data_IF_825841770843
#
_entry.id   IF_825841770843
#
_cell.length_a   1.000
_cell.length_b   1.000
_cell.length_c   1.000
_cell.angle_alpha   90.00
_cell.angle_beta   90.00
_cell.angle_gamma   90.00
#
_symmetry.space_group_name_H-M   'P 1'
#
loop_
_entity.id
_entity.type
_entity.pdbx_description
1 polymer ?
#
# COMPACT_ATOMS: atom_id res chain seq x y z
N UNK A 1 76.90 4.20 76.88
CA UNK A 1 76.46 3.22 76.26
C UNK A 1 76.48 3.36 74.67
N UNK A 2 76.79 2.02 73.97
CA UNK A 2 77.07 2.42 72.74
C UNK A 2 76.01 2.80 71.33
N UNK A 3 76.63 3.43 70.31
CA UNK A 3 76.84 2.76 69.67
C UNK A 3 77.79 2.79 67.84
N UNK A 4 78.93 2.84 67.77
CA UNK A 4 79.37 3.16 66.75
C UNK A 4 78.88 1.90 65.81
N UNK A 5 78.21 2.51 65.00
CA UNK A 5 77.65 1.91 63.63
C UNK A 5 78.61 1.06 63.22
N UNK A 6 78.71 -0.27 62.91
CA UNK A 6 79.38 -1.61 62.27
C UNK A 6 79.62 -0.83 61.07
N UNK A 7 80.95 -0.13 60.36
CA UNK A 7 81.18 -0.19 59.04
C UNK A 7 81.29 -1.18 58.52
N UNK A 8 80.34 -1.52 57.59
CA UNK A 8 80.86 -2.48 56.64
C UNK A 8 82.06 -2.51 56.13
N UNK A 9 82.91 -3.53 56.05
CA UNK A 9 84.02 -3.53 55.48
C UNK A 9 84.27 -3.19 54.00
N UNK A 10 85.64 -2.60 53.78
CA UNK A 10 85.79 -2.32 52.18
C UNK A 10 85.79 -3.47 50.76
N UNK A 11 85.37 -4.80 51.64
CA UNK A 11 85.35 -6.27 50.42
C UNK A 11 83.58 -6.25 50.54
N UNK A 12 83.58 -5.73 51.33
CA UNK A 12 81.39 -5.96 50.73
C UNK A 12 80.78 -4.63 50.13
N UNK A 13 81.61 -3.96 50.25
CA UNK A 13 80.97 -2.52 49.57
C UNK A 13 81.56 -2.75 48.34
N UNK A 14 82.62 -3.34 47.88
CA UNK A 14 83.46 -3.58 46.52
C UNK A 14 82.04 -5.01 45.96
N UNK A 15 82.07 -5.68 46.84
CA UNK A 15 81.30 -6.77 46.24
C UNK A 15 79.72 -6.29 45.79
N UNK A 16 79.45 -5.16 46.91
CA UNK A 16 77.98 -4.48 46.84
C UNK A 16 77.91 -3.93 45.58
N UNK A 17 78.99 -2.94 45.20
CA UNK A 17 78.94 -2.57 44.31
C UNK A 17 79.49 -3.42 42.63
N UNK A 18 80.18 -4.27 42.94
CA UNK A 18 80.09 -5.19 41.40
C UNK A 18 78.80 -5.50 41.49
N UNK A 19 77.77 -5.89 42.30
CA UNK A 19 76.92 -6.66 42.39
C UNK A 19 75.25 -5.60 41.35
N UNK A 20 75.74 -4.60 42.10
CA UNK A 20 74.83 -3.23 41.25
C UNK A 20 75.78 -2.93 40.07
N UNK A 21 76.59 -2.92 39.61
CA UNK A 21 77.41 -2.67 38.33
C UNK A 21 76.57 -3.96 37.55
N UNK A 22 76.73 -5.22 37.96
CA UNK A 22 75.98 -6.47 37.44
C UNK A 22 74.45 -6.31 36.90
N UNK A 23 73.93 -5.52 38.02
CA UNK A 23 72.18 -5.85 38.09
C UNK A 23 72.02 -4.73 36.81
N UNK A 24 73.00 -3.70 36.97
CA UNK A 24 72.71 -2.55 36.03
C UNK A 24 73.19 -2.92 34.53
N UNK A 25 74.13 -3.69 34.28
CA UNK A 25 74.52 -4.28 32.92
C UNK A 25 73.45 -5.27 32.31
N UNK A 26 72.86 -5.70 33.31
CA UNK A 26 71.72 -6.65 32.53
C UNK A 26 70.48 -6.07 32.60
N UNK A 27 69.98 -5.37 33.40
CA UNK A 27 69.02 -4.51 32.62
C UNK A 27 69.34 -3.34 31.72
N UNK A 28 70.42 -2.74 31.84
CA UNK A 28 70.64 -2.15 30.26
C UNK A 28 70.48 -2.96 29.61
N UNK A 29 70.83 -4.21 29.13
CA UNK A 29 70.78 -5.34 28.33
C UNK A 29 69.21 -5.71 27.58
N UNK A 30 68.67 -6.60 28.99
CA UNK A 30 67.45 -6.47 28.79
C UNK A 30 66.56 -5.39 28.63
N UNK A 31 66.37 -4.28 28.42
CA UNK A 31 65.87 -3.10 28.56
C UNK A 31 66.08 -2.88 26.97
N UNK A 32 67.21 -2.67 26.12
CA UNK A 32 67.16 -3.07 24.81
C UNK A 32 66.93 -3.86 23.99
N UNK A 33 67.03 -5.20 24.52
CA UNK A 33 66.55 -6.19 23.88
C UNK A 33 64.67 -6.11 24.19
N UNK A 34 64.17 -5.47 24.99
CA UNK A 34 62.66 -5.10 25.43
C UNK A 34 62.66 -3.96 23.69
N UNK A 35 63.00 -2.94 23.97
CA UNK A 35 63.02 -2.20 22.95
C UNK A 35 62.43 -2.40 21.46
N UNK A 36 64.50 -3.27 21.37
CA UNK A 36 64.33 -3.64 20.02
C UNK A 36 63.08 -4.31 19.56
N UNK A 37 62.40 -5.33 20.58
CA UNK A 37 61.23 -6.18 20.65
C UNK A 37 60.19 -5.49 20.43
N UNK A 38 59.38 -4.12 21.00
CA UNK A 38 58.61 -3.28 21.16
C UNK A 38 59.04 -2.14 19.60
N UNK A 39 59.72 -2.20 19.21
CA UNK A 39 60.02 -1.79 18.03
C UNK A 39 59.49 -1.82 16.76
N UNK A 40 59.85 -3.51 16.74
CA UNK A 40 59.98 -4.62 15.51
C UNK A 40 58.54 -4.72 16.25
N UNK A 41 57.72 -5.32 17.08
CA UNK A 41 56.49 -4.94 17.30
C UNK A 41 55.18 -3.91 16.65
N UNK A 42 55.76 -2.94 16.93
CA UNK A 42 55.48 -1.95 16.62
C UNK A 42 55.00 -1.26 15.28
N UNK A 43 56.89 -1.92 14.51
CA UNK A 43 56.54 -1.45 12.63
C UNK A 43 55.97 -2.68 12.27
N UNK A 44 55.41 -3.44 12.74
CA UNK A 44 54.70 -4.71 12.11
C UNK A 44 53.05 -4.54 12.25
N UNK A 45 52.94 -3.78 13.56
CA UNK A 45 51.38 -3.46 13.84
C UNK A 45 50.90 -2.32 12.87
N UNK A 46 51.86 -1.26 12.74
CA UNK A 46 51.64 -0.10 11.68
C UNK A 46 51.58 -0.84 10.34
N UNK A 47 52.33 -1.71 9.55
CA UNK A 47 52.37 -2.14 8.63
C UNK A 47 51.30 -2.86 8.35
N UNK A 48 50.84 -3.69 9.21
CA UNK A 48 49.58 -4.35 9.06
C UNK A 48 48.55 -3.28 8.92
N UNK A 49 48.45 -2.42 10.04
CA UNK A 49 47.18 -1.37 9.84
C UNK A 49 47.56 -0.55 8.60
N UNK A 50 47.94 -0.31 8.22
CA UNK A 50 48.86 -0.03 6.33
C UNK A 50 47.85 -0.76 5.46
N UNK A 51 48.07 -2.09 5.39
CA UNK A 51 47.42 -3.26 4.79
C UNK A 51 45.96 -3.30 4.42
N UNK A 52 45.25 -3.68 6.15
CA UNK A 52 44.21 -3.46 6.51
C UNK A 52 43.72 -1.89 5.52
N UNK A 53 44.03 -0.88 5.83
CA UNK A 53 43.46 0.21 5.36
C UNK A 53 43.22 0.24 4.00
N UNK A 54 44.72 -0.18 3.10
CA UNK A 54 44.51 -0.04 1.63
C UNK A 54 43.64 -1.59 1.51
N UNK A 55 43.57 -2.32 2.32
CA UNK A 55 42.63 -3.39 1.43
C UNK A 55 40.90 -2.71 1.80
N UNK A 56 40.75 -1.99 3.00
CA UNK A 56 39.25 -1.39 3.19
C UNK A 56 39.02 -0.65 2.18
N UNK A 57 39.95 0.56 1.51
CA UNK A 57 39.74 0.92 0.81
C UNK A 57 39.40 0.45 -0.34
N UNK A 58 40.15 -0.49 -0.71
CA UNK A 58 40.20 -1.36 -2.35
C UNK A 58 38.68 -2.00 -2.33
N UNK A 59 38.26 -2.49 -1.24
CA UNK A 59 36.90 -3.25 -0.96
C UNK A 59 35.49 -2.07 -1.58
N UNK A 60 35.98 -1.38 -0.21
CA UNK A 60 35.01 0.35 -0.35
C UNK A 60 34.82 0.98 -1.93
N UNK A 61 35.96 0.91 -2.49
CA UNK A 61 36.26 1.38 -4.48
C UNK A 61 35.66 0.41 -5.40
N UNK A 62 36.00 -0.81 -4.98
CA UNK A 62 35.34 -2.13 -5.31
C UNK A 62 33.74 -1.77 -5.31
N UNK A 63 32.97 -1.80 -4.13
CA UNK A 63 31.63 -1.36 -4.01
C UNK A 63 31.00 -0.35 -4.49
N UNK A 64 31.78 0.77 -4.65
CA UNK A 64 31.27 1.88 -5.20
C UNK A 64 31.60 1.77 -6.65
N UNK A 65 32.63 1.17 -7.21
CA UNK A 65 32.40 0.73 -8.63
C UNK A 65 31.05 -0.18 -9.06
N UNK A 66 30.87 -1.47 -8.50
CA UNK A 66 29.56 -1.96 -8.80
C UNK A 66 28.27 -1.25 -8.40
N UNK A 67 28.48 -0.05 -7.61
CA UNK A 67 27.14 0.56 -7.44
C UNK A 67 26.80 1.27 -8.29
N UNK A 68 27.80 2.21 -8.87
CA UNK A 68 28.25 3.03 -10.26
C UNK A 68 27.98 2.40 -11.40
N UNK A 69 28.18 0.96 -11.45
CA UNK A 69 27.80 0.32 -12.60
C UNK A 69 26.44 -0.61 -12.52
N UNK A 70 25.79 -0.48 -11.34
CA UNK A 70 24.70 -1.37 -11.13
C UNK A 70 23.32 -0.03 -11.23
N UNK A 71 23.50 0.90 -11.01
CA UNK A 71 23.26 2.49 -11.36
C UNK A 71 22.95 3.06 -12.67
N UNK A 72 25.05 2.58 -13.33
CA UNK A 72 24.74 3.28 -15.36
C UNK A 72 23.70 1.85 -15.74
N UNK A 73 23.62 0.56 -15.38
CA UNK A 73 23.07 -0.53 -15.89
C UNK A 73 21.63 -0.13 -15.83
N UNK A 74 21.25 0.44 -14.70
CA UNK A 74 19.28 0.41 -14.47
C UNK A 74 19.55 1.77 -14.86
N UNK A 75 20.12 2.84 -15.65
CA UNK A 75 19.96 4.51 -16.15
C UNK A 75 20.20 3.63 -17.92
N UNK A 76 20.73 2.66 -18.18
CA UNK A 76 21.26 2.20 -19.63
C UNK A 76 20.27 1.29 -20.18
N UNK A 77 19.66 0.52 -19.09
CA UNK A 77 18.21 -0.81 -19.49
C UNK A 77 17.03 0.70 -19.34
N UNK A 78 17.07 1.59 -19.14
CA UNK A 78 15.83 2.62 -19.97
C UNK A 78 14.68 2.08 -19.11
N UNK A 79 14.82 2.41 -17.43
CA UNK A 79 13.61 2.68 -16.46
C UNK A 79 12.65 1.98 -16.01
N UNK A 80 11.83 0.78 -16.72
CA UNK A 80 11.13 0.20 -16.99
C UNK A 80 10.76 -1.48 -17.45
N UNK A 81 11.79 -1.89 -18.51
CA UNK A 81 11.72 -2.93 -19.18
C UNK A 81 12.85 -4.16 -19.20
N UNK A 82 13.63 -3.63 -17.89
CA UNK A 82 14.86 -4.62 -18.01
C UNK A 82 14.53 -6.36 -17.53
N UNK A 83 14.80 -6.81 -17.94
CA UNK A 83 14.68 -8.71 -18.21
C UNK A 83 14.48 -8.91 -16.74
N UNK A 84 15.84 -8.87 -16.42
CA UNK A 84 16.44 -9.22 -14.87
C UNK A 84 14.83 -8.30 -13.72
N UNK A 85 14.64 -7.07 -13.73
CA UNK A 85 13.48 -6.23 -12.98
C UNK A 85 12.21 -6.96 -13.58
N UNK A 86 11.74 -6.96 -14.59
CA UNK A 86 10.50 -7.96 -14.87
C UNK A 86 10.54 -9.59 -14.37
N UNK A 87 11.67 -10.52 -14.24
CA UNK A 87 11.71 -11.64 -13.54
C UNK A 87 11.46 -11.50 -12.01
N UNK A 88 12.43 -10.41 -11.78
CA UNK A 88 12.31 -10.22 -10.05
C UNK A 88 10.49 -9.74 -9.50
N UNK A 89 10.09 -8.67 -10.71
CA UNK A 89 8.67 -8.54 -10.27
C UNK A 89 7.64 -9.58 -10.44
N UNK A 90 8.06 -10.47 -11.40
CA UNK A 90 6.96 -11.45 -11.71
C UNK A 90 7.26 -12.77 -10.86
N UNK A 91 8.50 -12.45 -9.79
CA UNK A 91 8.51 -13.93 -8.77
C UNK A 91 7.56 -13.35 -7.44
N UNK A 92 8.10 -11.95 -7.23
CA UNK A 92 7.62 -11.25 -6.37
C UNK A 92 5.83 -10.82 -6.41
N UNK A 93 5.71 -10.42 -7.40
CA UNK A 93 4.03 -10.32 -7.76
C UNK A 93 3.85 -11.71 -8.02
N UNK A 94 3.84 -12.94 -7.90
CA UNK A 94 3.61 -14.06 -8.03
C UNK A 94 3.73 -14.84 -6.72
N UNK A 95 4.73 -14.29 -5.58
CA UNK A 95 4.10 -14.88 -4.45
C UNK A 95 3.23 -14.12 -3.36
N UNK A 96 2.79 -12.86 -4.08
CA UNK A 96 2.19 -11.36 -2.76
C UNK A 96 0.42 -11.93 -3.59
N UNK A 97 0.93 -12.84 -5.22
CA UNK A 97 -0.51 -12.28 -5.81
C UNK A 97 -1.43 -12.95 -4.69
N UNK A 98 -1.33 -14.41 -4.27
CA UNK A 98 -2.82 -15.13 -3.55
C UNK A 98 -3.38 -14.19 -2.37
N UNK A 99 -2.41 -13.25 -1.99
CA UNK A 99 -3.24 -12.25 -0.72
C UNK A 99 -3.88 -11.16 -1.75
N UNK A 100 -2.54 -10.31 -2.48
CA UNK A 100 -3.25 -9.06 -2.86
C UNK A 100 -4.31 -9.38 -3.73
N UNK A 101 -4.23 -10.70 -4.61
CA UNK A 101 -5.48 -10.20 -5.20
C UNK A 101 -6.99 -10.57 -4.67
N UNK A 102 -7.41 -11.14 -3.35
CA UNK A 102 -8.45 -10.87 -2.68
C UNK A 102 -8.92 -9.50 -2.42
N UNK A 103 -7.44 -8.97 -1.62
CA UNK A 103 -7.62 -7.77 -0.90
C UNK A 103 -8.01 -6.82 -2.02
N UNK A 104 -7.13 -6.21 -3.22
CA UNK A 104 -7.47 -5.45 -4.21
C UNK A 104 -9.46 -5.71 -4.97
N UNK A 105 -9.65 -6.95 -4.73
CA UNK A 105 -10.86 -7.76 -5.42
C UNK A 105 -11.69 -6.72 -3.85
N UNK A 106 -11.48 -6.82 -3.04
CA UNK A 106 -13.01 -6.71 -1.93
C UNK A 106 -12.15 -5.03 -1.72
N UNK A 107 -11.59 -4.16 -2.12
CA UNK A 107 -11.10 -2.82 -2.30
C UNK A 107 -12.09 -2.10 -3.24
N UNK A 108 -12.02 -2.89 -4.34
CA UNK A 108 -12.36 -2.40 -5.85
C UNK A 108 -14.72 -2.83 -5.64
N UNK A 109 -14.52 -3.87 -4.32
CA UNK A 109 -15.87 -3.97 -4.26
C UNK A 109 -16.26 -3.03 -3.57
N UNK A 110 -15.23 -2.60 -2.21
CA UNK A 110 -16.05 -1.89 -1.63
C UNK A 110 -16.15 -0.35 -2.15
N UNK A 111 -15.21 0.07 -2.91
CA UNK A 111 -15.29 1.03 -3.80
C UNK A 111 -16.58 1.51 -4.70
N UNK A 112 -16.44 0.39 -5.50
CA UNK A 112 -17.89 -0.08 -6.42
C UNK A 112 -19.13 0.28 -5.70
N UNK A 113 -19.46 -0.67 -4.35
CA UNK A 113 -20.18 -0.30 -3.08
C UNK A 113 -20.46 1.15 -2.36
N UNK A 114 -19.24 2.10 -2.60
CA UNK A 114 -19.39 3.64 -2.13
C UNK A 114 -20.00 3.78 -3.43
N UNK A 115 -19.58 4.02 -4.72
CA UNK A 115 -20.03 4.67 -5.59
C UNK A 115 -21.62 4.28 -6.18
N UNK A 116 -21.88 3.18 -6.12
CA UNK A 116 -23.20 2.74 -6.25
C UNK A 116 -24.27 3.22 -4.62
N UNK A 117 -23.31 3.41 -3.93
CA UNK A 117 -24.73 3.93 -2.39
C UNK A 117 -24.50 5.20 -2.83
N UNK A 118 -23.66 6.02 -3.01
CA UNK A 118 -24.21 7.64 -3.55
C UNK A 118 -24.88 8.00 -4.79
N UNK A 119 -24.91 6.96 -5.68
CA UNK A 119 -26.19 6.60 -6.64
C UNK A 119 -27.01 6.32 -6.02
N UNK A 120 -27.23 5.74 -5.28
CA UNK A 120 -28.76 4.96 -4.65
C UNK A 120 -29.02 5.88 -3.70
N UNK A 121 -28.47 6.60 -2.55
CA UNK A 121 -28.79 7.73 -2.11
C UNK A 121 -29.42 9.18 -3.24
N UNK A 122 -29.06 9.13 -4.45
CA UNK A 122 -29.07 9.97 -5.61
C UNK A 122 -30.57 9.75 -5.94
N UNK A 123 -30.99 8.45 -5.96
CA UNK A 123 -32.10 7.88 -6.72
C UNK A 123 -33.33 7.40 -5.83
N UNK A 124 -32.83 7.40 -4.35
CA UNK A 124 -34.04 6.59 -3.63
C UNK A 124 -34.00 5.25 -3.22
N UNK A 125 -33.18 4.27 -3.73
CA UNK A 125 -33.34 2.89 -4.09
C UNK A 125 -32.81 1.70 -3.51
N UNK A 126 -32.40 0.93 -2.88
CA UNK A 126 -31.57 -0.10 -2.44
C UNK A 126 -30.67 -0.58 -3.25
N UNK A 127 -29.40 -0.77 -3.14
CA UNK A 127 -28.06 -1.10 -3.68
C UNK A 127 -28.18 -2.89 -4.66
N UNK A 128 -29.18 -3.41 -3.53
CA UNK A 128 -28.91 -5.12 -4.28
C UNK A 128 -30.12 -4.91 -5.60
N UNK A 129 -30.57 -3.88 -6.17
CA UNK A 129 -31.03 -3.81 -7.09
C UNK A 129 -30.43 -2.57 -8.46
N UNK A 130 -29.57 -2.30 -8.16
CA UNK A 130 -28.65 -1.90 -9.26
C UNK A 130 -27.99 -2.62 -9.79
N UNK A 131 -27.98 -3.97 -10.11
CA UNK A 131 -27.79 -4.70 -11.03
C UNK A 131 -28.99 -4.75 -12.20
N UNK A 132 -29.63 -5.22 -11.67
CA UNK A 132 -31.24 -5.60 -12.35
C UNK A 132 -31.78 -4.23 -13.38
N UNK A 133 -31.41 -2.99 -13.19
CA UNK A 133 -31.45 -1.58 -13.75
C UNK A 133 -30.44 -1.49 -13.98
N UNK A 134 -29.16 -2.39 -14.93
CA UNK A 134 -28.32 -1.96 -15.66
C UNK A 134 -28.31 -2.00 -17.32
N UNK A 135 -28.35 -0.98 -18.17
CA UNK A 135 -28.76 -0.82 -19.21
C UNK A 135 -29.48 0.72 -19.96
N UNK A 136 -29.62 0.48 -21.50
CA UNK A 136 -30.17 2.26 -21.58
C UNK A 136 -31.40 2.26 -21.02
N UNK A 137 -32.15 1.85 -20.74
CA UNK A 137 -33.19 1.77 -19.95
C UNK A 137 -33.65 1.44 -18.90
N UNK A 138 -32.21 1.25 -18.15
CA UNK A 138 -32.23 1.15 -16.34
C UNK A 138 -32.63 2.21 -15.51
N UNK A 139 -32.50 3.18 -15.62
CA UNK A 139 -32.97 4.44 -15.36
C UNK A 139 -34.10 4.66 -15.10
N UNK A 140 -35.00 4.30 -16.41
CA UNK A 140 -36.75 4.85 -16.45
C UNK A 140 -37.10 3.45 -15.72
N UNK A 141 -36.46 2.32 -15.84
CA UNK A 141 -36.67 0.57 -14.71
C UNK A 141 -36.80 1.27 -13.29
N UNK A 142 -35.68 2.04 -13.10
CA UNK A 142 -35.62 2.48 -11.36
C UNK A 142 -36.46 3.56 -10.82
N UNK A 143 -37.28 4.53 -12.30
CA UNK A 143 -37.88 5.36 -11.99
C UNK A 143 -39.42 4.75 -11.59
N UNK A 144 -39.52 3.52 -12.59
CA UNK A 144 -41.29 2.46 -12.42
C UNK A 144 -40.99 2.09 -10.97
N UNK A 145 -40.03 1.31 -10.30
CA UNK A 145 -39.89 0.88 -9.58
C UNK A 145 -40.09 2.03 -8.14
N UNK A 146 -39.86 2.90 -8.10
CA UNK A 146 -39.90 4.22 -7.44
C UNK A 146 -41.61 4.59 -7.32
N UNK A 147 -42.00 4.72 -8.49
CA UNK A 147 -43.19 4.92 -8.96
C UNK A 147 -44.50 3.76 -7.55
N UNK A 148 -43.95 2.47 -8.46
CA UNK A 148 -44.71 1.30 -7.91
C UNK A 148 -44.79 1.57 -6.17
N UNK A 149 -43.78 1.95 -5.31
CA UNK A 149 -43.09 2.26 -4.26
C UNK A 149 -44.14 2.92 -3.54
N UNK A 150 -44.20 4.18 -4.35
CA UNK A 150 -45.22 5.80 -4.25
C UNK A 150 -46.64 5.43 -4.72
N UNK A 151 -47.09 4.18 -5.13
CA UNK A 151 -48.15 3.50 -5.74
C UNK A 151 -48.83 3.09 -4.11
N UNK A 152 -48.11 2.12 -3.39
CA UNK A 152 -47.90 1.33 -1.69
C UNK A 152 -48.41 2.34 -1.17
N UNK A 153 -47.52 3.49 -1.07
CA UNK A 153 -47.63 4.63 0.30
C UNK A 153 -49.06 4.98 0.10
N UNK A 154 -50.17 5.79 -1.72
CA UNK A 154 -51.27 5.91 -1.65
C UNK A 154 -52.39 5.05 -1.23
N UNK A 155 -51.81 3.93 -1.74
CA UNK A 155 -53.02 2.70 -0.94
C UNK A 155 -52.91 2.74 0.46
N UNK A 156 -51.99 2.79 1.10
CA UNK A 156 -52.04 2.74 2.53
C UNK A 156 -52.65 4.14 3.18
N UNK A 157 -52.50 5.32 2.18
CA UNK A 157 -52.71 6.54 3.06
C UNK A 157 -54.30 5.88 3.46
N UNK A 158 -55.25 5.51 2.23
CA UNK A 158 -56.56 5.53 1.72
C UNK A 158 -57.06 3.79 1.42
N UNK A 159 -57.12 3.40 2.51
CA UNK A 159 -57.37 1.72 2.12
C UNK A 159 -58.84 1.51 1.90
N UNK A 160 -59.43 1.95 2.17
CA UNK A 160 -60.88 1.99 2.04
C UNK A 160 -61.61 2.93 0.81
N UNK A 161 -60.87 4.01 0.44
CA UNK A 161 -61.37 4.32 -0.86
C UNK A 161 -61.76 3.62 -2.00
N UNK A 162 -62.87 3.65 -2.30
CA UNK A 162 -62.74 3.01 -3.91
C UNK A 162 -62.34 3.55 -4.83
N UNK A 163 -62.26 5.21 -4.92
CA UNK A 163 -61.70 5.75 -6.00
C UNK A 163 -59.93 5.23 -6.07
N UNK A 164 -59.39 5.53 -5.07
CA UNK A 164 -57.81 5.17 -4.79
C UNK A 164 -57.62 3.85 -5.34
N UNK A 165 -58.60 2.60 -5.46
CA UNK A 165 -58.74 1.53 -5.19
C UNK A 165 -58.26 1.18 -6.98
N UNK A 166 -59.34 1.73 -7.85
CA UNK A 166 -59.25 1.66 -9.22
C UNK A 166 -58.06 2.53 -9.61
N UNK A 167 -57.37 3.74 -9.38
CA UNK A 167 -56.85 4.77 -9.91
C UNK A 167 -55.14 3.58 -8.85
N UNK A 168 -55.25 2.74 -8.47
CA UNK A 168 -53.90 1.88 -7.70
C UNK A 168 -53.88 0.98 -8.83
N UNK A 169 -54.97 -0.15 -8.97
CA UNK A 169 -55.59 -0.86 -10.09
C UNK A 169 -54.67 -0.64 -12.02
N UNK A 170 -55.22 0.88 -11.75
CA UNK A 170 -54.87 1.49 -13.34
C UNK A 170 -53.57 1.76 -13.36
N UNK A 171 -52.92 2.17 -12.29
CA UNK A 171 -51.51 2.55 -12.87
C UNK A 171 -50.77 1.78 -12.06
N UNK A 172 -51.16 0.18 -11.80
CA UNK A 172 -50.30 -0.43 -11.37
C UNK A 172 -50.39 -1.34 -13.09
N UNK A 173 -51.17 -1.12 -13.37
CA UNK A 173 -51.44 -2.01 -15.11
C UNK A 173 -50.48 -1.26 -16.03
N UNK A 174 -50.60 0.25 -15.86
CA UNK A 174 -49.87 1.17 -16.45
C UNK A 174 -48.08 1.02 -16.21
N UNK A 175 -48.19 0.91 -15.46
CA UNK A 175 -46.68 0.88 -14.76
C UNK A 175 -46.07 -0.48 -15.27
N UNK A 176 -46.55 -1.41 -15.38
CA UNK A 176 -46.27 -3.04 -16.04
C UNK A 176 -46.30 -3.12 -17.67
N UNK A 177 -47.07 -2.25 -18.24
CA UNK A 177 -46.86 -2.15 -19.59
C UNK A 177 -45.75 -1.33 -19.91
N UNK A 178 -45.33 -0.15 -18.81
CA UNK A 178 -44.39 0.43 -19.17
C UNK A 178 -43.13 -0.13 -18.84
N UNK A 179 -42.93 -1.14 -18.19
CA UNK A 179 -41.73 -1.86 -17.67
C UNK A 179 -41.34 -2.67 -19.11
N UNK A 180 -42.35 -3.42 -19.56
CA UNK A 180 -42.50 -4.32 -20.60
C UNK A 180 -42.03 -3.03 -22.09
N UNK A 181 -42.44 -2.36 -22.21
CA UNK A 181 -42.07 -1.01 -23.41
C UNK A 181 -40.96 -0.80 -23.47
N UNK A 182 -40.16 -1.13 -21.98
CA UNK A 182 -38.79 -0.53 -21.64
C UNK A 182 -37.76 -1.45 -22.39
N UNK A 183 -38.55 -2.80 -21.90
CA UNK A 183 -37.23 -3.98 -22.67
C UNK A 183 -37.75 -4.38 -24.05
N UNK A 184 -38.83 -4.19 -24.46
CA UNK A 184 -39.14 -3.67 -25.97
C UNK A 184 -38.17 -3.07 -26.69
N UNK A 185 -37.85 -1.82 -25.88
CA UNK A 185 -37.08 -0.68 -26.53
C UNK A 185 -35.60 -1.30 -26.83
N UNK A 186 -35.63 -1.39 -25.74
CA UNK A 186 -33.57 -2.33 -25.76
C UNK A 186 -33.54 -2.92 -26.74
N UNK A 187 -34.72 -3.75 -27.13
CA UNK A 187 -33.96 -4.64 -28.31
C UNK A 187 -33.88 -3.87 -30.01
N UNK A 188 -34.28 -2.50 -29.89
CA UNK A 188 -34.65 -1.70 -31.15
C UNK A 188 -33.43 -0.68 -31.44
N UNK A 189 -32.97 -0.84 -32.87
CA UNK A 189 -31.60 0.16 -33.26
C UNK A 189 -32.35 2.02 -32.25
N UNK A 190 -30.68 2.28 -32.37
CA UNK A 190 -30.55 3.17 -31.38
C UNK A 190 -31.72 4.83 -32.01
N UNK A 191 -31.95 4.34 -33.08
CA UNK A 191 -32.88 6.00 -33.07
C UNK A 191 -34.06 6.11 -32.89
N UNK A 192 -34.67 4.47 -32.89
CA UNK A 192 -36.15 4.26 -32.46
C UNK A 192 -36.29 4.15 -31.10
N UNK A 193 -34.78 3.28 -30.30
CA UNK A 193 -34.50 3.31 -28.79
C UNK A 193 -35.00 4.68 -28.12
N UNK A 194 -34.29 5.80 -28.53
CA UNK A 194 -34.12 6.66 -27.57
C UNK A 194 -35.45 7.41 -28.29
N UNK A 195 -36.25 7.72 -28.95
CA UNK A 195 -37.63 7.93 -29.50
C UNK A 195 -38.80 7.46 -28.40
N UNK A 196 -38.64 5.70 -28.08
CA UNK A 196 -39.64 5.56 -27.42
C UNK A 196 -39.24 5.30 -25.72
N UNK A 197 -37.71 5.65 -25.31
CA UNK A 197 -37.39 6.13 -24.55
C UNK A 197 -38.00 7.10 -23.78
N UNK A 198 -37.86 8.50 -24.93
CA UNK A 198 -38.10 9.61 -24.19
C UNK A 198 -39.94 9.61 -24.24
N UNK A 199 -40.68 8.84 -24.80
CA UNK A 199 -41.83 8.80 -24.97
C UNK A 199 -42.37 8.21 -23.91
N UNK A 200 -41.64 7.03 -23.04
CA UNK A 200 -42.07 6.23 -21.74
C UNK A 200 -42.01 7.18 -20.58
N UNK A 201 -40.39 8.19 -20.43
CA UNK A 201 -39.91 9.19 -20.03
C UNK A 201 -41.26 10.40 -19.56
N UNK A 202 -41.73 10.53 -20.51
CA UNK A 202 -43.35 11.41 -20.53
C UNK A 202 -43.93 10.83 -19.91
N UNK A 203 -44.26 9.49 -20.00
CA UNK A 203 -45.82 8.68 -19.34
C UNK A 203 -45.20 8.68 -17.98
N UNK A 204 -44.36 8.20 -17.91
CA UNK A 204 -43.74 8.43 -16.00
C UNK A 204 -43.70 10.04 -15.39
N UNK A 205 -43.32 10.62 -16.09
CA UNK A 205 -43.61 12.28 -15.48
C UNK A 205 -45.01 12.21 -15.08
N UNK A 206 -45.99 12.44 -16.38
CA UNK A 206 -47.80 12.31 -16.07
C UNK A 206 -47.92 11.27 -15.03
N UNK A 207 -47.38 10.39 -14.75
CA UNK A 207 -47.97 8.97 -13.42
C UNK A 207 -47.13 9.65 -12.14
N UNK A 208 -45.95 10.38 -12.24
CA UNK A 208 -45.47 11.12 -10.81
C UNK A 208 -46.43 12.34 -10.60
N UNK A 209 -46.64 12.79 -11.45
CA UNK A 209 -47.92 14.17 -10.94
C UNK A 209 -48.93 13.86 -10.21
N UNK A 210 -49.50 12.62 -10.91
CA UNK A 210 -50.87 12.03 -10.48
C UNK A 210 -50.53 11.44 -9.30
N UNK A 211 -49.59 10.70 -9.05
CA UNK A 211 -49.14 10.40 -7.39
C UNK A 211 -48.80 11.71 -6.84
N UNK A 212 -48.16 12.28 -6.70
CA UNK A 212 -47.69 13.59 -5.99
C UNK A 212 -49.40 14.62 -5.92
N UNK A 213 -50.23 14.86 -6.99
CA UNK A 213 -51.32 14.79 -6.28
C UNK A 213 -52.00 14.49 -5.31
N UNK A 214 -52.49 12.92 -5.59
CA UNK A 214 -52.55 12.13 -4.76
C UNK A 214 -52.25 12.07 -3.10
N UNK A 215 -50.95 12.35 -3.06
CA UNK A 215 -50.14 12.22 -2.48
C UNK A 215 -50.13 13.35 -0.79
N UNK A 216 -50.95 14.35 -1.97
CA UNK A 216 -50.92 16.46 -1.38
C UNK A 216 -49.37 16.93 -1.70
N UNK A 217 -48.72 16.77 -2.68
CA UNK A 217 -47.41 16.98 -2.60
C UNK A 217 -47.24 17.91 -3.79
N UNK A 218 -48.10 18.17 -4.31
CA UNK A 218 -48.32 19.08 -5.42
C UNK A 218 -47.51 21.53 -4.57
#
# INVERSE_FOLDING_TARGET
MGLFGKRKSRATRRAEARAIKARAKLEAKLSAKNEIRRFKAAQRAESKALRDQLRAQRDSDRTALKAAEAKLQAVREGKLLSPTRIRRLLTVSRLLAPILVPLAYRVAIAARGLIDQRRADQLGVPLAQVGQFSGHGGRLSARVAGAEQSLRTVREKKPKDAETQQFVAAISERLTDLAAAITAAENMPAGRRRAAHAAISRQLDEIDADLMARLGLS
#
